data_IF_658376021575
#
_entry.id   IF_658376021575
#
_cell.length_a   1.000
_cell.length_b   1.000
_cell.length_c   1.000
_cell.angle_alpha   90.00
_cell.angle_beta   90.00
_cell.angle_gamma   90.00
#
_symmetry.space_group_name_H-M   'P 1'
#
loop_
_entity.id
_entity.type
_entity.pdbx_description
1 polymer ?
#
# COMPACT_ATOMS: atom_id res chain seq x y z
N UNK A 1 -9.84 -5.05 -15.25
CA UNK A 1 -9.02 -4.51 -16.98
C UNK A 1 -9.23 -3.40 -17.25
N UNK A 2 -10.03 -2.71 -16.87
CA UNK A 2 -10.20 -1.14 -17.65
C UNK A 2 -10.05 0.64 -16.31
N UNK A 3 -9.72 -0.16 -15.32
CA UNK A 3 -9.36 0.58 -14.45
C UNK A 3 -10.63 1.50 -13.36
N UNK A 4 -11.78 1.11 -13.93
CA UNK A 4 -12.98 1.39 -13.12
C UNK A 4 -12.75 0.91 -11.79
N UNK A 5 -12.25 1.81 -10.52
CA UNK A 5 -12.46 1.09 -9.19
C UNK A 5 -13.55 1.57 -8.44
N UNK A 6 -14.59 2.77 -8.80
CA UNK A 6 -15.58 3.42 -8.33
C UNK A 6 -16.83 2.45 -8.07
N UNK A 7 -16.78 1.63 -9.14
CA UNK A 7 -18.16 0.60 -8.91
C UNK A 7 -17.70 -0.50 -7.89
N UNK A 8 -16.43 -1.01 -7.26
CA UNK A 8 -16.26 -2.02 -6.04
C UNK A 8 -16.66 -1.53 -4.79
N UNK A 9 -17.54 -2.95 -4.43
CA UNK A 9 -18.26 -2.46 -3.48
C UNK A 9 -17.32 -1.92 -2.32
N UNK A 10 -17.35 -1.29 -0.81
CA UNK A 10 -16.71 -1.72 0.50
C UNK A 10 -16.00 -2.95 0.68
N UNK A 11 -17.12 -3.76 0.82
CA UNK A 11 -16.75 -5.41 1.33
C UNK A 11 -15.65 -6.03 0.50
N UNK A 12 -16.08 -5.78 -0.94
CA UNK A 12 -14.79 -5.91 -1.49
C UNK A 12 -13.17 -5.49 -1.37
N UNK A 13 -13.38 -4.42 -1.04
CA UNK A 13 -12.11 -3.61 -0.82
C UNK A 13 -11.39 -3.99 0.14
N UNK A 14 -12.02 -4.28 1.14
CA UNK A 14 -11.53 -4.57 2.49
C UNK A 14 -11.04 -6.41 2.50
N UNK A 15 -12.14 -7.09 2.09
CA UNK A 15 -11.26 -8.30 1.94
C UNK A 15 -10.01 -8.64 1.09
N UNK A 16 -9.62 -7.49 -0.13
CA UNK A 16 -8.48 -8.01 -0.61
C UNK A 16 -7.73 -6.98 0.38
N UNK A 17 -7.71 -6.40 1.08
CA UNK A 17 -6.59 -5.78 1.86
C UNK A 17 -6.18 -6.58 3.11
N UNK A 18 -7.79 -7.12 3.65
CA UNK A 18 -7.21 -7.94 4.73
C UNK A 18 -6.39 -9.38 4.31
N UNK A 19 -6.64 -9.56 2.77
CA UNK A 19 -5.48 -10.99 2.60
C UNK A 19 -4.78 -10.43 1.68
N UNK A 20 -3.83 -8.92 1.79
CA UNK A 20 -2.73 -8.68 1.62
C UNK A 20 -2.95 -8.42 -0.50
N UNK A 21 -3.73 -8.86 -0.39
CA UNK A 21 -4.18 -8.73 -2.50
C UNK A 21 -4.72 -7.72 -2.92
N UNK A 22 -4.85 -6.58 -2.76
CA UNK A 22 -5.37 -5.45 -2.81
C UNK A 22 -4.76 -4.86 -4.17
N UNK A 23 -3.43 -4.74 -4.48
CA UNK A 23 -2.93 -4.37 -5.71
C UNK A 23 -3.37 -5.66 -7.41
N UNK A 24 -3.82 -6.49 -6.57
CA UNK A 24 -4.94 -7.40 -7.46
C UNK A 24 -5.99 -6.77 -8.34
N UNK A 25 -6.82 -5.98 -7.27
CA UNK A 25 -8.36 -5.14 -7.49
C UNK A 25 -7.79 -3.35 -8.68
N UNK A 26 -6.40 -3.05 -8.55
CA UNK A 26 -5.72 -2.13 -9.27
C UNK A 26 -5.28 -2.20 -10.73
N UNK A 27 -5.54 -1.72 -11.54
CA UNK A 27 -4.64 -2.08 -12.55
C UNK A 27 -3.41 -1.79 -12.42
N UNK A 28 -2.80 -3.62 -12.66
CA UNK A 28 -1.33 -3.07 -12.08
C UNK A 28 -0.31 -3.40 -13.10
N UNK A 29 1.33 -3.19 -12.74
CA UNK A 29 2.28 -3.55 -14.20
C UNK A 29 2.01 -4.97 -14.20
N UNK A 30 1.69 -5.99 -12.99
CA UNK A 30 1.56 -7.30 -13.62
C UNK A 30 0.84 -7.13 -14.73
N UNK A 31 -0.48 -6.75 -14.87
CA UNK A 31 -1.23 -6.61 -15.62
C UNK A 31 -0.81 -6.27 -17.27
N UNK A 32 -0.14 -5.11 -16.87
CA UNK A 32 0.74 -4.72 -18.23
C UNK A 32 1.72 -6.18 -18.55
N UNK A 33 2.66 -6.09 -17.77
CA UNK A 33 3.29 -7.48 -17.65
C UNK A 33 2.84 -8.77 -18.45
N UNK A 34 1.57 -9.09 -18.19
CA UNK A 34 0.75 -10.38 -18.95
C UNK A 34 0.50 -10.04 -20.12
N UNK A 35 0.17 -8.51 -20.51
CA UNK A 35 -0.25 -8.36 -21.91
C UNK A 35 0.99 -8.04 -23.14
N UNK A 36 1.67 -7.61 -22.45
CA UNK A 36 3.22 -7.25 -22.86
C UNK A 36 4.08 -8.46 -23.29
N UNK A 37 3.95 -9.60 -22.25
CA UNK A 37 4.39 -10.91 -22.61
C UNK A 37 3.36 -11.76 -23.82
N UNK A 38 2.14 -12.01 -23.90
CA UNK A 38 1.38 -12.08 -24.77
C UNK A 38 1.44 -12.02 -26.22
N UNK A 39 1.81 -9.88 -26.27
CA UNK A 39 2.24 -9.68 -27.14
C UNK A 39 3.49 -9.83 -27.94
N UNK A 40 4.21 -10.02 -27.07
CA UNK A 40 5.80 -10.84 -27.11
C UNK A 40 5.97 -12.45 -28.07
N UNK A 41 4.74 -13.04 -27.61
CA UNK A 41 4.75 -14.33 -28.35
C UNK A 41 4.76 -14.40 -29.65
N UNK A 42 4.23 -13.95 -30.90
CA UNK A 42 4.54 -14.03 -32.27
C UNK A 42 5.67 -14.09 -32.33
N UNK A 43 6.32 -13.31 -31.60
CA UNK A 43 8.01 -13.00 -32.03
C UNK A 43 8.44 -13.98 -31.87
N UNK A 44 8.28 -15.09 -31.13
CA UNK A 44 9.28 -16.21 -31.22
C UNK A 44 8.86 -17.43 -32.04
N UNK A 45 7.74 -17.30 -33.20
CA UNK A 45 7.83 -18.30 -34.09
C UNK A 45 8.18 -16.86 -35.93
N UNK A 46 8.45 -15.72 -35.00
CA UNK A 46 9.28 -14.89 -36.29
C UNK A 46 10.40 -14.83 -36.61
N UNK A 47 11.30 -15.36 -35.37
CA UNK A 47 12.78 -15.35 -34.97
C UNK A 47 13.62 -15.60 -36.49
N UNK A 48 12.92 -16.45 -37.60
CA UNK A 48 13.61 -16.51 -38.56
C UNK A 48 13.43 -14.82 -39.66
N UNK A 49 12.41 -14.17 -39.58
CA UNK A 49 12.21 -13.17 -40.04
C UNK A 49 13.74 -12.24 -39.74
N UNK A 50 13.40 -11.20 -40.75
CA UNK A 50 15.08 -10.32 -41.11
C UNK A 50 14.55 -9.51 -39.60
N UNK A 51 16.09 -8.82 -39.27
CA UNK A 51 15.96 -7.82 -38.13
C UNK A 51 14.85 -6.22 -37.77
N UNK A 52 14.85 -5.87 -39.39
CA UNK A 52 14.06 -5.18 -39.79
C UNK A 52 12.40 -5.29 -39.31
N UNK A 53 11.88 -6.51 -39.47
CA UNK A 53 10.70 -7.15 -39.17
C UNK A 53 10.63 -6.95 -37.67
N UNK A 54 11.81 -7.87 -37.33
CA UNK A 54 11.30 -7.90 -35.45
C UNK A 54 11.25 -6.28 -34.83
N UNK A 55 12.45 -5.68 -35.02
CA UNK A 55 12.30 -4.53 -34.74
C UNK A 55 10.94 -3.24 -35.32
N UNK A 56 10.03 -3.45 -36.41
CA UNK A 56 9.33 -3.21 -36.74
C UNK A 56 7.76 -3.75 -35.83
N UNK A 57 7.85 -5.17 -35.49
CA UNK A 57 7.19 -5.48 -34.53
C UNK A 57 6.87 -5.12 -33.09
N UNK A 58 8.46 -5.07 -32.56
CA UNK A 58 8.70 -4.61 -31.34
C UNK A 58 8.33 -2.68 -30.97
N UNK A 59 8.95 -2.49 -31.93
CA UNK A 59 7.45 -0.67 -32.43
C UNK A 59 6.08 -1.05 -32.03
N UNK A 60 5.51 -1.84 -32.82
CA UNK A 60 4.13 -2.51 -32.68
C UNK A 60 3.27 -2.63 -31.51
N UNK A 61 4.58 -3.65 -30.94
CA UNK A 61 4.18 -3.92 -29.29
C UNK A 61 4.41 -2.24 -28.56
N UNK A 62 5.54 -1.69 -28.36
CA UNK A 62 5.26 -0.44 -27.65
C UNK A 62 4.01 0.11 -28.18
N UNK A 63 3.36 0.48 -29.24
CA UNK A 63 2.39 1.56 -29.19
C UNK A 63 0.82 0.83 -28.99
N UNK A 64 0.86 -0.90 -28.58
CA UNK A 64 -0.58 -1.40 -28.25
C UNK A 64 -0.31 -0.99 -26.67
N UNK A 65 1.18 -1.33 -25.69
CA UNK A 65 0.87 -0.88 -24.50
C UNK A 65 0.53 0.22 -24.02
N UNK A 66 1.42 1.42 -25.02
CA UNK A 66 0.97 2.80 -24.30
C UNK A 66 -0.68 3.04 -25.08
N UNK A 67 -1.54 2.71 -26.20
CA UNK A 67 -2.62 2.31 -26.23
C UNK A 67 -3.28 1.92 -25.00
N UNK A 68 -3.29 0.61 -24.45
CA UNK A 68 -3.66 0.50 -23.18
C UNK A 68 -3.17 1.24 -21.97
N UNK A 69 -2.14 1.86 -21.76
CA UNK A 69 -1.91 2.60 -20.68
C UNK A 69 -3.09 3.97 -20.83
N UNK A 70 -3.09 4.74 -22.42
CA UNK A 70 -4.08 5.81 -22.40
C UNK A 70 -5.53 4.69 -21.97
N UNK A 71 -6.43 3.72 -22.49
CA UNK A 71 -7.40 2.97 -22.39
C UNK A 71 -8.16 3.28 -20.78
N UNK A 72 -6.99 3.03 -20.12
CA UNK A 72 -6.54 2.61 -18.45
C UNK A 72 -6.40 3.85 -17.64
N UNK A 73 -6.50 5.27 -18.51
CA UNK A 73 -6.49 6.65 -18.00
C UNK A 73 -5.44 6.66 -17.44
N UNK A 74 -4.14 6.80 -18.39
CA UNK A 74 -2.47 6.46 -17.74
C UNK A 74 -2.64 6.62 -16.28
N UNK A 75 -3.32 5.74 -15.63
CA UNK A 75 -3.10 5.65 -14.12
C UNK A 75 -1.47 5.33 -13.74
N UNK A 76 -1.10 5.50 -12.49
CA UNK A 76 0.15 5.97 -11.95
C UNK A 76 0.99 4.37 -11.92
N UNK A 77 0.45 3.39 -12.22
CA UNK A 77 1.41 1.90 -11.94
C UNK A 77 1.26 1.48 -13.17
N UNK A 78 0.04 2.02 -14.35
CA UNK A 78 0.20 1.27 -15.47
C UNK A 78 1.51 2.16 -16.67
N UNK A 79 1.31 3.57 -16.03
CA UNK A 79 2.41 4.48 -16.85
C UNK A 79 3.70 3.89 -15.94
N UNK A 80 3.96 3.31 -14.62
CA UNK A 80 5.33 2.81 -14.33
C UNK A 80 5.93 1.60 -14.96
N UNK A 81 4.79 0.55 -15.45
CA UNK A 81 4.91 -0.78 -15.89
C UNK A 81 5.31 -0.07 -17.55
N UNK A 82 4.46 0.32 -18.04
CA UNK A 82 4.64 0.74 -19.83
C UNK A 82 6.29 1.79 -19.49
N UNK A 83 6.58 2.54 -19.18
CA UNK A 83 7.80 3.23 -18.90
C UNK A 83 8.84 1.98 -18.79
N UNK A 84 8.85 1.48 -17.90
CA UNK A 84 10.05 0.05 -17.80
C UNK A 84 9.82 -0.74 -19.09
N UNK A 85 8.66 -1.03 -19.16
CA UNK A 85 8.87 -2.39 -20.48
C UNK A 85 8.94 -1.54 -21.72
N UNK A 86 8.81 -0.33 -21.66
CA UNK A 86 9.75 0.01 -22.95
C UNK A 86 11.57 0.24 -22.88
N UNK A 87 11.47 0.54 -21.98
CA UNK A 87 13.33 0.85 -21.93
C UNK A 87 13.48 -0.87 -22.19
N UNK A 88 13.01 -1.83 -21.69
CA UNK A 88 13.40 -2.72 -22.28
C UNK A 88 13.28 -3.37 -23.26
N UNK A 89 11.86 -3.17 -23.75
CA UNK A 89 11.76 -3.24 -25.66
C UNK A 89 13.05 -2.53 -26.57
N UNK A 90 13.42 -1.40 -26.24
CA UNK A 90 14.37 -0.64 -26.59
C UNK A 90 15.91 -1.11 -26.64
N UNK A 91 15.97 -1.66 -25.54
CA UNK A 91 17.43 -2.88 -25.22
C UNK A 91 17.12 -3.96 -25.87
N UNK A 92 16.30 -4.53 -26.31
CA UNK A 92 16.28 -5.98 -26.87
C UNK A 92 16.11 -5.27 -28.61
N UNK A 93 15.86 -4.16 -29.05
CA UNK A 93 15.87 -3.39 -30.31
C UNK A 93 17.14 -2.92 -30.67
N UNK A 94 18.67 -3.06 -29.41
CA UNK A 94 19.84 -2.73 -29.81
C UNK A 94 20.50 -4.01 -29.34
N UNK A 95 19.83 -5.63 -29.46
CA UNK A 95 20.33 -6.26 -28.96
C UNK A 95 21.03 -6.14 -27.73
N UNK A 96 20.57 -5.34 -26.81
CA UNK A 96 21.56 -5.56 -25.40
C UNK A 96 20.72 -5.81 -24.44
N UNK A 97 21.33 -6.84 -23.32
CA UNK A 97 20.54 -7.14 -21.99
C UNK A 97 20.58 -6.02 -20.71
N UNK A 98 19.36 -5.03 -21.03
CA UNK A 98 20.01 -3.93 -19.90
C UNK A 98 19.24 -4.25 -18.30
N UNK A 99 20.74 -4.21 -17.65
CA UNK A 99 19.96 -4.77 -15.98
C UNK A 99 18.88 -4.34 -15.94
N UNK A 100 18.21 -5.04 -14.46
CA UNK A 100 16.70 -4.30 -14.68
C UNK A 100 16.75 -3.45 -13.38
N UNK A 101 18.19 -3.37 -12.42
CA UNK A 101 18.49 -2.13 -11.52
C UNK A 101 18.29 -1.16 -12.45
N UNK A 102 19.30 -1.04 -13.74
CA UNK A 102 19.33 0.74 -14.42
C UNK A 102 17.99 0.57 -15.09
N UNK A 103 17.10 0.03 -15.43
CA UNK A 103 15.76 -0.11 -15.90
C UNK A 103 15.20 0.78 -14.48
N UNK A 104 14.83 0.05 -13.57
CA UNK A 104 14.28 1.08 -12.25
C UNK A 104 14.68 2.23 -11.97
N UNK A 105 16.32 1.98 -12.19
CA UNK A 105 16.68 3.94 -11.71
C UNK A 105 16.30 4.53 -12.82
N UNK A 106 16.13 4.37 -14.35
CA UNK A 106 16.42 5.07 -15.31
C UNK A 106 14.73 5.67 -15.30
N UNK A 107 13.52 4.64 -14.77
CA UNK A 107 12.62 4.89 -15.09
C UNK A 107 12.20 5.64 -13.75
N UNK A 108 12.64 5.40 -12.50
CA UNK A 108 12.43 6.04 -11.70
C UNK A 108 13.17 7.61 -11.66
N UNK A 109 13.87 7.99 -12.03
CA UNK A 109 14.17 9.24 -12.70
C UNK A 109 13.64 10.06 -13.66
N UNK A 110 13.05 9.42 -14.41
CA UNK A 110 12.39 9.98 -16.15
C UNK A 110 11.27 10.32 -15.66
N UNK A 111 10.43 9.87 -14.74
CA UNK A 111 8.97 9.91 -13.58
C UNK A 111 9.35 10.98 -13.06
N UNK A 112 10.38 11.22 -11.50
CA UNK A 112 10.58 12.36 -10.97
C UNK A 112 10.72 13.87 -12.06
N UNK A 113 11.51 13.39 -12.69
CA UNK A 113 11.54 14.84 -13.61
C UNK A 113 10.47 15.18 -14.39
N UNK A 114 9.40 14.42 -14.81
CA UNK A 114 8.11 14.86 -15.46
C UNK A 114 7.09 15.24 -14.17
N UNK A 115 7.13 14.29 -13.18
CA UNK A 115 6.37 15.01 -11.63
C UNK A 115 7.22 14.89 -10.77
N UNK A 116 8.23 15.61 -9.97
CA UNK A 116 8.52 15.65 -8.89
C UNK A 116 7.95 15.40 -7.23
N UNK A 117 7.06 15.37 -7.50
CA UNK A 117 5.55 14.89 -5.98
C UNK A 117 5.56 13.62 -6.71
N UNK A 118 5.63 13.22 -7.46
CA UNK A 118 5.44 11.34 -7.08
C UNK A 118 5.91 10.88 -6.10
N UNK A 119 7.41 11.28 -5.79
CA UNK A 119 7.96 11.19 -4.97
C UNK A 119 7.30 10.57 -3.65
N UNK A 120 6.25 11.38 -3.06
CA UNK A 120 5.08 11.00 -2.20
C UNK A 120 4.21 10.25 -2.00
N UNK A 121 4.10 9.91 -3.77
CA UNK A 121 3.27 9.06 -3.91
C UNK A 121 3.35 7.46 -3.33
N UNK A 122 2.25 7.40 -2.35
CA UNK A 122 2.80 6.07 -1.64
C UNK A 122 2.51 4.25 -2.63
N UNK A 123 2.15 4.50 -3.83
CA UNK A 123 1.95 3.12 -4.68
C UNK A 123 2.91 3.28 -5.78
N UNK A 124 3.86 4.85 -6.41
CA UNK A 124 5.60 5.27 -6.26
C UNK A 124 6.31 4.01 -5.59
N UNK A 125 6.28 4.71 -4.79
CA UNK A 125 7.64 3.59 -3.62
C UNK A 125 7.26 2.22 -3.57
N UNK A 126 5.78 2.20 -2.91
CA UNK A 126 5.62 0.64 -3.06
C UNK A 126 6.29 -0.26 -4.32
N UNK A 127 5.53 0.23 -5.62
CA UNK A 127 5.87 -0.57 -6.95
C UNK A 127 7.14 -0.35 -7.12
N UNK A 128 8.60 0.81 -6.67
CA UNK A 128 9.50 0.16 -7.10
C UNK A 128 10.14 -0.60 -6.23
N UNK A 129 10.08 -0.21 -4.50
CA UNK A 129 10.32 -1.48 -3.96
C UNK A 129 10.02 -2.47 -3.48
N UNK A 130 8.72 -3.24 -4.03
CA UNK A 130 8.30 -4.69 -4.42
C UNK A 130 9.24 -4.76 -5.87
N UNK A 131 9.87 -4.48 -6.75
CA UNK A 131 10.68 -4.77 -8.34
C UNK A 131 11.84 -4.83 -7.69
N UNK A 132 12.36 -4.12 -6.70
CA UNK A 132 13.49 -3.87 -6.17
C UNK A 132 13.96 -5.51 -5.20
N UNK A 133 12.94 -5.41 -4.44
CA UNK A 133 12.69 -6.64 -3.36
C UNK A 133 12.86 -7.75 -4.17
N UNK A 134 12.09 -7.99 -4.93
CA UNK A 134 11.85 -9.48 -6.14
C UNK A 134 13.59 -9.08 -7.09
N UNK A 135 13.66 -8.05 -7.52
CA UNK A 135 15.31 -8.50 -7.64
C UNK A 135 16.63 -8.94 -7.01
N UNK A 136 16.21 -7.99 -5.63
CA UNK A 136 17.58 -8.02 -4.82
C UNK A 136 17.42 -9.82 -4.02
N UNK A 137 16.45 -9.69 -3.00
CA UNK A 137 16.00 -10.65 -2.60
C UNK A 137 15.39 -12.03 -2.97
N UNK A 138 14.88 -12.30 -4.03
CA UNK A 138 13.99 -13.73 -4.53
C UNK A 138 15.47 -14.28 -4.77
N UNK A 139 16.71 -13.80 -5.55
CA UNK A 139 17.50 -15.16 -5.43
C UNK A 139 18.14 -15.75 -4.58
N UNK A 140 18.11 -15.12 -3.58
CA UNK A 140 18.54 -15.13 -2.02
C UNK A 140 17.75 -16.34 -1.19
N UNK A 141 16.60 -16.23 -1.65
CA UNK A 141 15.53 -16.76 -0.91
C UNK A 141 15.04 -18.48 -1.81
N UNK A 142 15.21 -18.13 -3.52
CA UNK A 142 15.18 -19.44 -4.16
C UNK A 142 16.46 -20.45 -3.60
N UNK A 143 17.96 -19.96 -3.31
CA UNK A 143 19.01 -20.45 -3.04
C UNK A 143 18.53 -21.49 -1.90
N UNK A 144 17.67 -21.13 -1.10
CA UNK A 144 17.39 -21.77 0.51
C UNK A 144 16.55 -22.98 0.36
N UNK A 145 16.24 -22.99 -0.59
CA UNK A 145 15.42 -24.43 -0.88
C UNK A 145 15.36 -24.75 -2.45
N UNK A 146 15.92 -25.95 -2.83
CA UNK A 146 15.67 -26.56 -3.99
C UNK A 146 14.36 -27.84 -4.35
N UNK A 147 13.71 -27.92 -4.64
CA UNK A 147 12.99 -28.70 -4.56
C UNK A 147 12.87 -30.02 -6.10
N UNK A 148 12.94 -31.04 -6.02
CA UNK A 148 13.19 -32.36 -6.72
C UNK A 148 11.92 -32.46 -7.89
N UNK A 149 10.96 -31.78 -7.16
CA UNK A 149 9.46 -31.71 -8.11
C UNK A 149 9.53 -30.55 -8.61
N UNK A 150 8.92 -30.84 -10.14
CA UNK A 150 8.95 -29.52 -10.92
C UNK A 150 7.67 -28.74 -10.43
N UNK A 151 6.79 -29.20 -10.06
CA UNK A 151 5.37 -28.88 -9.39
C UNK A 151 5.95 -27.82 -8.21
N UNK A 152 6.40 -28.81 -6.99
CA UNK A 152 6.72 -27.49 -5.65
C UNK A 152 7.83 -26.50 -6.07
N UNK A 153 8.64 -26.90 -6.97
CA UNK A 153 9.43 -25.96 -7.20
C UNK A 153 8.52 -24.71 -7.89
N UNK A 154 7.78 -25.10 -8.75
CA UNK A 154 6.61 -23.65 -9.32
C UNK A 154 6.08 -22.95 -8.39
N UNK A 155 5.72 -23.77 -7.30
CA UNK A 155 5.09 -22.76 -5.98
C UNK A 155 6.04 -22.54 -5.41
N UNK A 156 7.13 -22.78 -4.91
CA UNK A 156 8.29 -22.53 -4.34
C UNK A 156 8.70 -21.02 -5.29
N UNK A 157 9.22 -20.88 -6.37
CA UNK A 157 9.45 -19.50 -6.98
C UNK A 157 8.11 -18.40 -7.01
N UNK A 158 7.13 -18.72 -6.93
CA UNK A 158 6.14 -18.07 -6.69
C UNK A 158 5.66 -17.40 -5.18
N UNK A 159 6.36 -18.61 -4.23
CA UNK A 159 6.29 -18.64 -3.09
C UNK A 159 7.42 -17.43 -2.68
N UNK A 160 8.97 -17.07 -3.27
CA UNK A 160 9.87 -16.11 -2.67
C UNK A 160 9.40 -14.87 -3.29
N UNK A 161 9.08 -14.59 -4.71
CA UNK A 161 8.46 -13.73 -5.21
C UNK A 161 7.80 -13.28 -3.99
N UNK A 162 6.36 -13.63 -3.83
CA UNK A 162 5.16 -13.14 -3.19
C UNK A 162 6.26 -12.38 -1.71
N UNK A 163 7.13 -13.55 -0.77
CA UNK A 163 8.08 -12.92 -0.13
C UNK A 163 8.87 -11.92 -0.35
N UNK A 164 9.57 -11.78 -0.85
CA UNK A 164 10.46 -10.82 -1.75
C UNK A 164 9.85 -9.68 -1.56
N UNK A 165 8.87 -9.55 -2.00
CA UNK A 165 8.33 -7.86 -2.57
C UNK A 165 7.54 -8.08 -1.13
N UNK A 166 7.12 -8.88 -0.44
CA UNK A 166 6.39 -8.30 1.05
C UNK A 166 7.39 -8.00 2.25
N UNK A 167 8.55 -8.65 2.12
CA UNK A 167 9.64 -8.05 3.34
C UNK A 167 10.41 -6.80 2.90
N UNK A 168 10.23 -6.22 1.62
CA UNK A 168 10.76 -5.42 1.32
C UNK A 168 9.68 -3.87 1.63
N UNK A 169 8.05 -4.08 1.12
CA UNK A 169 6.95 -3.42 1.46
C UNK A 169 6.52 -3.17 2.84
N UNK A 170 6.78 -4.55 3.18
CA UNK A 170 6.26 -4.74 4.35
C UNK A 170 6.31 -3.25 6.00
N UNK A 171 8.05 -2.60 5.92
CA UNK A 171 8.15 -1.85 6.54
C UNK A 171 7.26 -0.44 6.17
N UNK A 172 6.99 -0.67 4.91
CA UNK A 172 6.77 1.25 4.63
C UNK A 172 5.42 0.50 5.10
N UNK A 173 4.70 0.07 4.38
CA UNK A 173 2.88 -0.45 4.81
C UNK A 173 2.98 -0.61 6.19
N UNK A 174 3.74 -0.91 6.82
CA UNK A 174 3.27 -0.65 8.65
C UNK A 174 3.38 0.22 9.28
N UNK A 175 4.18 1.40 8.50
CA UNK A 175 4.57 2.41 8.70
C UNK A 175 2.95 3.34 8.46
N UNK A 176 2.52 3.55 7.30
CA UNK A 176 1.78 4.12 6.87
C UNK A 176 -0.14 3.71 7.13
N UNK A 177 -0.12 2.30 7.37
CA UNK A 177 -1.61 1.53 7.67
C UNK A 177 -1.62 0.68 9.01
N UNK A 178 -0.27 1.00 9.40
CA UNK A 178 -0.22 -0.01 10.74
C UNK A 178 -0.81 -1.51 10.76
N UNK A 179 -0.92 -2.19 9.72
CA UNK A 179 -1.81 -3.60 9.39
C UNK A 179 -0.97 -4.13 8.71
N UNK A 180 -0.85 -5.50 9.27
CA UNK A 180 -0.37 -6.69 8.12
C UNK A 180 -1.19 -7.75 8.06
N UNK A 181 -1.15 -8.23 6.46
CA UNK A 181 -1.97 -9.38 6.04
C UNK A 181 -1.23 -10.52 6.44
N UNK A 182 -1.64 -11.31 7.30
CA UNK A 182 -1.09 -12.58 7.89
C UNK A 182 -1.32 -13.98 6.87
N UNK A 183 -2.37 -13.90 5.95
CA UNK A 183 -2.41 -14.85 5.25
C UNK A 183 -1.85 -14.36 3.49
N UNK A 184 -0.93 -13.21 3.60
CA UNK A 184 -0.99 -12.60 2.37
C UNK A 184 -0.09 -13.75 1.36
N UNK A 185 0.72 -14.89 1.77
CA UNK A 185 1.78 -16.07 1.13
C UNK A 185 0.92 -16.69 1.00
N UNK A 186 -0.39 -16.94 1.18
CA UNK A 186 -1.35 -18.33 0.83
C UNK A 186 -2.09 -17.44 -0.48
N UNK A 187 -3.05 -16.67 0.01
CA UNK A 187 -3.65 -15.49 -1.08
C UNK A 187 -3.07 -15.37 -2.05
N UNK A 188 -1.77 -15.11 -1.97
CA UNK A 188 -1.00 -15.23 -3.27
C UNK A 188 -0.88 -16.10 -4.03
N UNK A 189 -0.25 -17.08 -3.32
CA UNK A 189 -0.21 -18.29 -4.44
C UNK A 189 -1.32 -18.81 -4.99
N UNK A 190 -2.42 -18.17 -3.93
CA UNK A 190 -3.97 -18.40 -5.04
C UNK A 190 -4.52 -18.06 -5.71
N UNK A 191 -4.57 -16.39 -5.53
CA UNK A 191 -5.20 -15.57 -5.99
C UNK A 191 -4.24 -15.39 -7.22
N UNK A 192 -2.98 -15.02 -7.35
CA UNK A 192 -2.52 -14.62 -8.36
C UNK A 192 -2.20 -15.28 -9.84
N UNK A 193 -2.21 -16.58 -9.57
CA UNK A 193 -2.42 -17.70 -10.75
C UNK A 193 -4.12 -17.11 -11.56
N UNK A 194 -4.70 -17.18 -10.80
CA UNK A 194 -6.10 -17.04 -10.71
C UNK A 194 -6.54 -15.71 -11.65
N UNK A 195 -6.09 -14.97 -11.46
CA UNK A 195 -5.84 -13.58 -11.58
C UNK A 195 -5.05 -13.22 -13.20
N UNK A 196 -4.30 -14.27 -13.31
CA UNK A 196 -3.49 -14.25 -14.44
C UNK A 196 -4.50 -15.37 -15.33
N UNK A 197 -5.20 -16.35 -15.56
CA UNK A 197 -6.21 -17.12 -15.97
C UNK A 197 -7.32 -16.02 -16.61
N UNK A 198 -7.71 -15.55 -15.37
CA UNK A 198 -8.47 -14.56 -15.54
C UNK A 198 -8.29 -13.32 -16.59
N UNK A 199 -7.06 -12.46 -16.31
CA UNK A 199 -6.95 -11.65 -17.48
C UNK A 199 -6.59 -12.48 -19.31
N UNK A 200 -6.00 -13.76 -19.36
CA UNK A 200 -6.32 -14.95 -20.45
C UNK A 200 -7.38 -14.62 -20.81
N UNK A 201 -8.24 -15.38 -19.65
CA UNK A 201 -9.91 -15.59 -20.94
C UNK A 201 -10.63 -14.22 -20.56
N UNK A 202 -10.40 -12.58 -20.15
CA UNK A 202 -10.98 -11.76 -20.11
C UNK A 202 -10.50 -10.68 -21.74
N UNK A 203 -9.13 -10.46 -21.71
CA UNK A 203 -8.85 -9.80 -22.93
C UNK A 203 -9.42 -10.36 -24.57
N UNK A 204 -9.58 -11.89 -24.51
CA UNK A 204 -10.79 -12.33 -25.52
C UNK A 204 -11.65 -12.35 -25.15
N UNK A 205 -12.41 -11.90 -24.39
CA UNK A 205 -13.61 -11.73 -24.04
C UNK A 205 -14.25 -9.98 -24.84
N UNK A 206 -13.09 -9.43 -24.10
CA UNK A 206 -13.29 -7.83 -24.47
C UNK A 206 -12.98 -7.53 -25.84
N UNK A 207 -12.53 -8.42 -26.71
CA UNK A 207 -12.08 -8.43 -28.04
C UNK A 207 -13.21 -9.18 -28.71
N UNK A 208 -13.80 -10.32 -28.56
CA UNK A 208 -14.81 -11.20 -28.81
C UNK A 208 -16.12 -10.87 -28.25
N UNK A 209 -16.55 -10.25 -27.87
CA UNK A 209 -17.68 -10.18 -26.79
C UNK A 209 -19.47 -9.96 -27.80
N UNK A 210 -18.32 -9.28 -29.03
CA UNK A 210 -19.42 -9.02 -29.91
C UNK A 210 -20.09 -10.00 -30.56
N UNK A 211 -19.42 -11.27 -30.74
CA UNK A 211 -19.33 -12.69 -31.20
C UNK A 211 -20.86 -12.96 -29.89
N UNK A 212 -21.95 -13.58 -30.42
CA UNK A 212 -23.15 -14.12 -29.79
C UNK A 212 -22.44 -15.30 -28.60
N UNK A 213 -21.55 -16.45 -29.52
CA UNK A 213 -21.67 -17.88 -28.69
C UNK A 213 -20.25 -17.25 -28.11
N UNK A 214 -18.83 -16.77 -28.78
CA UNK A 214 -17.82 -16.92 -27.89
C UNK A 214 -18.21 -15.71 -26.77
N UNK A 215 -18.82 -14.57 -26.91
CA UNK A 215 -19.18 -13.59 -25.92
C UNK A 215 -19.84 -14.45 -24.67
N UNK A 216 -20.61 -14.97 -24.90
CA UNK A 216 -21.30 -15.72 -24.09
C UNK A 216 -20.76 -16.64 -23.23
N UNK A 217 -20.20 -17.49 -23.94
CA UNK A 217 -19.28 -18.61 -23.40
C UNK A 217 -18.11 -18.03 -22.34
N UNK A 218 -17.00 -17.11 -23.00
CA UNK A 218 -16.01 -16.39 -22.59
C UNK A 218 -16.82 -15.37 -21.08
N UNK A 219 -18.11 -14.73 -21.42
CA UNK A 219 -18.46 -14.10 -20.27
C UNK A 219 -18.33 -15.01 -18.96
N UNK A 220 -19.49 -16.13 -19.44
CA UNK A 220 -19.80 -17.51 -18.16
C UNK A 220 -18.31 -17.56 -17.70
N UNK A 221 -17.32 -17.63 -18.36
CA UNK A 221 -15.84 -18.15 -17.67
C UNK A 221 -15.30 -17.26 -16.89
N UNK A 222 -15.63 -15.81 -17.51
CA UNK A 222 -14.89 -14.89 -16.37
C UNK A 222 -15.68 -14.39 -15.34
N UNK A 223 -17.01 -14.52 -15.32
CA UNK A 223 -18.09 -14.66 -14.46
C UNK A 223 -17.43 -16.07 -12.79
N UNK A 224 -17.31 -16.72 -13.35
CA UNK A 224 -16.95 -18.16 -12.82
C UNK A 224 -15.86 -18.01 -12.36
N UNK A 225 -14.84 -17.12 -12.94
CA UNK A 225 -13.30 -17.30 -12.67
C UNK A 225 -13.81 -16.01 -11.24
N UNK A 226 -14.04 -15.07 -11.66
CA UNK A 226 -13.90 -14.04 -10.77
C UNK A 226 -14.33 -14.24 -9.14
N UNK A 227 -16.00 -15.21 -9.37
CA UNK A 227 -16.88 -15.74 -8.37
C UNK A 227 -15.65 -16.72 -7.75
N UNK A 228 -15.31 -17.23 -8.04
CA UNK A 228 -13.92 -18.56 -7.36
C UNK A 228 -12.79 -17.60 -6.40
N UNK A 229 -12.51 -16.54 -7.34
CA UNK A 229 -11.47 -15.37 -6.75
C UNK A 229 -11.93 -14.60 -5.56
N UNK A 230 -13.44 -13.96 -5.47
CA UNK A 230 -13.52 -13.19 -4.44
C UNK A 230 -14.02 -14.53 -3.22
N UNK A 231 -14.84 -15.51 -3.77
CA UNK A 231 -14.80 -16.50 -2.82
C UNK A 231 -13.57 -16.90 -2.25
N UNK A 232 -12.45 -17.22 -2.49
CA UNK A 232 -10.87 -17.30 -1.80
C UNK A 232 -10.80 -16.72 -1.16
N UNK A 233 -10.80 -15.00 -1.62
CA UNK A 233 -10.37 -14.22 -0.56
C UNK A 233 -11.15 -13.74 0.52
N UNK A 234 -13.01 -13.90 0.51
CA UNK A 234 -14.07 -13.65 1.50
C UNK A 234 -13.48 -15.11 2.49
N UNK A 235 -13.57 -16.26 2.26
CA UNK A 235 -12.96 -17.33 2.80
C UNK A 235 -11.78 -16.80 3.67
N UNK A 236 -10.22 -16.27 3.28
CA UNK A 236 -9.11 -15.82 3.33
C UNK A 236 -9.49 -14.93 4.99
N UNK A 237 -10.70 -13.82 4.39
CA UNK A 237 -10.64 -12.90 5.20
C UNK A 237 -11.44 -13.52 6.84
N UNK A 238 -12.01 -14.33 6.98
CA UNK A 238 -12.64 -14.84 7.69
C UNK A 238 -12.38 -15.65 8.55
N UNK A 239 -10.91 -16.07 8.17
CA UNK A 239 -9.63 -17.02 8.99
C UNK A 239 -9.74 -15.92 10.13
N UNK A 240 -9.08 -16.70 11.30
CA UNK A 240 -8.99 -16.04 12.74
C UNK A 240 -7.43 -15.47 12.38
N UNK A 241 -7.35 -14.03 12.78
CA UNK A 241 -6.49 -13.19 12.71
C UNK A 241 -5.67 -12.65 11.40
N UNK A 242 -7.22 -12.82 10.01
CA UNK A 242 -6.42 -12.57 8.88
C UNK A 242 -5.93 -10.81 8.59
N UNK A 243 -6.26 -10.30 9.67
CA UNK A 243 -5.53 -9.12 9.36
C UNK A 243 -5.03 -8.42 10.68
N UNK A 244 -3.64 -8.53 10.52
CA UNK A 244 -3.05 -8.03 12.13
C UNK A 244 -3.23 -6.57 11.93
N UNK A 245 -3.50 -5.94 13.00
CA UNK A 245 -3.63 -4.50 13.11
C UNK A 245 -3.22 -3.74 14.53
N UNK A 246 -2.72 -2.32 14.53
CA UNK A 246 -2.19 -2.12 16.06
C UNK A 246 -0.59 -2.37 15.56
N UNK A 247 0.04 -2.17 14.58
CA UNK A 247 1.48 -2.14 14.81
C UNK A 247 1.77 -0.45 13.97
N UNK A 248 2.42 -0.70 15.06
CA UNK A 248 2.84 1.07 14.78
C UNK A 248 4.50 0.61 14.65
N UNK A 249 5.30 1.31 13.13
CA UNK A 249 6.75 1.10 13.04
C UNK A 249 7.02 2.10 12.78
N UNK A 250 7.70 3.20 13.88
CA UNK A 250 8.51 4.53 13.46
C UNK A 250 9.26 4.51 11.93
N UNK A 251 10.18 5.71 11.80
CA UNK A 251 10.75 5.62 10.71
C UNK A 251 12.06 4.68 11.01
N UNK A 252 12.60 5.09 11.93
CA UNK A 252 14.14 4.59 12.20
C UNK A 252 13.78 2.90 12.27
N UNK A 253 12.30 2.67 12.56
CA UNK A 253 11.87 1.43 12.76
C UNK A 253 12.06 0.90 11.04
N UNK A 254 11.58 1.44 10.55
CA UNK A 254 10.95 1.22 8.85
C UNK A 254 12.53 0.82 8.47
N UNK A 255 13.78 2.01 8.30
CA UNK A 255 15.09 1.77 8.04
C UNK A 255 16.13 0.80 8.63
N UNK A 256 15.83 0.81 10.06
CA UNK A 256 16.35 -0.74 10.47
C UNK A 256 16.27 -1.85 9.84
N UNK A 257 14.92 -2.03 9.95
CA UNK A 257 14.48 -3.15 9.09
C UNK A 257 15.25 -3.43 7.92
N UNK A 258 15.16 -2.76 6.90
CA UNK A 258 15.60 -2.29 5.52
C UNK A 258 17.13 -2.40 5.46
N UNK A 259 17.65 -1.91 6.32
CA UNK A 259 19.34 -2.17 7.27
C UNK A 259 19.46 -3.66 7.38
N UNK A 260 18.94 -4.25 8.09
CA UNK A 260 18.75 -5.67 8.49
C UNK A 260 18.76 -6.78 7.42
N UNK A 261 17.39 -5.97 6.40
CA UNK A 261 17.14 -7.14 5.23
C UNK A 261 18.69 -6.73 4.10
N UNK A 262 19.28 -6.12 4.08
CA UNK A 262 20.20 -5.35 3.47
C UNK A 262 21.48 -6.54 4.02
N UNK A 263 21.92 -6.27 5.26
CA UNK A 263 22.79 -7.28 6.07
C UNK A 263 22.32 -8.63 5.59
N UNK A 264 21.70 -8.91 5.92
CA UNK A 264 21.05 -10.76 5.72
C UNK A 264 21.43 -10.76 4.41
N UNK A 265 20.83 -10.06 3.07
CA UNK A 265 21.55 -10.30 1.86
C UNK A 265 23.15 -10.20 1.62
N UNK A 266 23.69 -9.69 2.14
CA UNK A 266 25.22 -9.73 1.99
C UNK A 266 26.03 -10.11 2.68
N UNK A 267 25.51 -11.13 4.02
CA UNK A 267 26.29 -11.43 5.04
C UNK A 267 27.02 -13.00 4.66
N UNK A 268 26.94 -13.52 3.54
CA UNK A 268 27.93 -13.98 2.19
C UNK A 268 28.97 -13.71 2.23
N UNK A 269 29.03 -12.40 1.16
CA UNK A 269 29.43 -11.61 0.68
C UNK A 269 30.35 -10.85 1.07
N UNK A 270 30.09 -10.08 2.08
CA UNK A 270 30.41 -9.30 3.37
C UNK A 270 31.52 -9.42 4.20
N UNK A 271 32.06 -8.48 4.87
CA UNK A 271 32.70 -8.61 6.17
C UNK A 271 31.93 -8.79 7.12
N UNK A 272 31.91 -9.82 7.71
CA UNK A 272 30.84 -10.36 8.91
C UNK A 272 30.66 -9.66 9.90
N UNK A 273 32.41 -9.00 10.66
CA UNK A 273 32.12 -7.79 11.61
C UNK A 273 31.60 -7.02 11.65
N UNK A 274 32.16 -6.68 9.95
CA UNK A 274 31.39 -5.27 9.80
C UNK A 274 29.90 -4.96 9.95
N UNK A 275 29.34 -6.06 9.31
CA UNK A 275 28.07 -6.67 9.25
C UNK A 275 27.16 -6.32 10.80
N UNK A 276 28.03 -7.21 11.20
CA UNK A 276 27.84 -7.52 12.64
C UNK A 276 27.58 -6.10 13.48
N UNK A 277 28.44 -5.04 13.34
CA UNK A 277 28.67 -3.78 14.08
C UNK A 277 27.67 -2.93 13.38
N UNK A 278 27.35 -2.90 12.02
CA UNK A 278 26.10 -2.27 11.54
C UNK A 278 24.70 -3.05 12.35
N UNK A 279 24.57 -3.85 12.42
CA UNK A 279 23.52 -4.54 12.91
C UNK A 279 22.94 -3.42 14.33
N UNK A 280 24.33 -3.95 15.02
CA UNK A 280 24.10 -3.50 16.51
C UNK A 280 24.18 -2.55 16.54
N UNK A 281 24.76 -1.17 15.36
CA UNK A 281 24.02 0.14 15.51
C UNK A 281 22.81 0.34 15.06
N UNK A 282 22.30 -0.69 14.01
CA UNK A 282 20.36 -0.23 13.88
C UNK A 282 20.16 -0.39 15.07
N UNK A 283 19.91 -1.46 15.57
CA UNK A 283 19.29 -2.04 16.55
C UNK A 283 19.40 -0.79 17.84
N UNK A 284 20.54 -0.56 18.01
CA UNK A 284 20.64 0.70 19.36
C UNK A 284 20.45 1.97 18.98
N UNK A 285 20.23 2.16 17.55
CA UNK A 285 19.97 3.91 17.26
C UNK A 285 18.21 3.56 17.28
N UNK A 286 17.81 2.24 16.63
CA UNK A 286 16.29 1.71 16.96
C UNK A 286 15.87 1.88 18.57
N UNK A 287 16.06 1.51 19.38
CA UNK A 287 16.27 1.43 20.68
C UNK A 287 16.10 2.43 21.18
N UNK A 288 17.70 3.71 21.27
CA UNK A 288 17.05 5.03 21.46
C UNK A 288 15.80 5.41 20.95
N UNK A 289 15.34 5.60 19.50
CA UNK A 289 14.53 6.43 18.92
C UNK A 289 13.09 6.12 19.72
N UNK A 290 13.06 4.69 20.09
CA UNK A 290 11.86 4.24 20.71
C UNK A 290 11.77 5.26 21.92
N UNK A 291 12.84 4.70 22.87
CA UNK A 291 13.22 5.79 23.99
C UNK A 291 13.05 6.74 24.20
N UNK A 292 13.40 7.92 23.47
CA UNK A 292 13.00 9.30 22.91
C UNK A 292 11.85 9.02 22.50
N UNK A 293 10.84 8.80 22.06
CA UNK A 293 9.54 9.24 21.72
C UNK A 293 8.78 8.71 22.89
N UNK A 294 8.86 7.71 24.07
CA UNK A 294 8.81 7.48 25.15
C UNK A 294 9.08 8.65 26.03
N UNK A 295 10.18 9.23 26.03
CA UNK A 295 10.67 10.16 26.82
C UNK A 295 9.38 11.82 26.58
N UNK A 296 9.41 11.43 25.31
CA UNK A 296 9.17 13.05 24.71
C UNK A 296 7.47 12.72 24.92
N UNK A 297 6.76 11.90 25.01
CA UNK A 297 5.09 11.92 25.05
C UNK A 297 4.80 13.15 25.85
N UNK A 298 3.74 13.79 25.43
CA UNK A 298 3.43 14.90 26.51
C UNK A 298 2.02 13.73 27.06
N UNK A 299 1.69 14.60 28.10
CA UNK A 299 0.31 14.02 29.41
C UNK A 299 -0.45 13.99 28.56
N UNK A 300 -0.50 15.23 27.56
CA UNK A 300 -2.44 15.38 27.18
C UNK A 300 -1.54 15.73 25.94
N UNK A 301 -3.00 14.70 25.15
CA UNK A 301 -2.83 15.41 23.60
C UNK A 301 -4.09 15.28 23.37
N UNK A 302 -4.55 16.19 22.46
CA UNK A 302 -5.92 16.60 21.85
C UNK A 302 -5.91 16.27 20.22
N UNK A 303 -6.90 15.00 19.86
CA UNK A 303 -6.94 15.26 18.62
C UNK A 303 -8.67 15.81 17.98
N UNK A 304 -8.21 16.00 17.06
CA UNK A 304 -9.92 16.91 16.38
C UNK A 304 -9.91 16.14 15.01
N UNK A 305 -11.00 15.79 14.71
CA UNK A 305 -10.93 15.19 13.38
C UNK A 305 -12.33 15.17 12.94
N UNK A 306 -12.56 15.98 11.34
CA UNK A 306 -13.60 16.48 11.25
C UNK A 306 -13.82 15.90 9.28
N UNK A 307 -14.82 15.72 9.44
CA UNK A 307 -15.27 14.95 8.15
C UNK A 307 -17.22 14.97 7.96
N UNK A 308 -17.24 15.18 6.43
CA UNK A 308 -18.84 15.34 6.13
C UNK A 308 -19.93 16.61 7.16
N UNK A 309 -19.30 17.40 8.32
CA UNK A 309 -19.79 17.69 9.39
C UNK A 309 -19.70 17.59 10.58
N UNK A 310 -18.98 15.97 10.72
CA UNK A 310 -19.09 15.18 11.92
C UNK A 310 -18.03 15.36 12.51
N UNK A 311 -17.52 15.61 13.67
CA UNK A 311 -16.73 15.90 13.93
C UNK A 311 -16.24 14.78 15.44
N UNK A 312 -14.95 14.32 15.63
CA UNK A 312 -15.16 13.54 16.56
C UNK A 312 -13.54 14.38 17.46
N UNK A 313 -13.78 14.03 18.98
CA UNK A 313 -12.59 14.96 19.61
C UNK A 313 -12.04 13.62 20.30
N UNK A 314 -11.05 12.97 20.23
CA UNK A 314 -10.07 12.36 21.24
C UNK A 314 -9.30 12.99 22.15
N UNK A 315 -9.45 12.57 23.02
CA UNK A 315 -8.27 12.99 24.21
C UNK A 315 -7.51 12.27 24.85
N UNK A 316 -5.94 11.93 24.89
CA UNK A 316 -4.98 10.92 25.47
C UNK A 316 -4.61 11.89 26.92
N UNK A 317 -4.81 10.98 28.41
CA UNK A 317 -4.38 11.20 29.18
C UNK A 317 -3.45 10.33 29.64
N UNK A 318 -2.00 10.42 29.29
CA UNK A 318 -0.79 9.25 29.77
C UNK A 318 -1.37 8.01 28.75
N UNK A 319 -1.78 6.97 29.86
CA UNK A 319 -2.37 5.55 28.85
C UNK A 319 -4.02 5.75 28.97
N UNK A 320 -4.48 6.37 29.50
CA UNK A 320 -5.83 6.48 29.01
C UNK A 320 -6.27 7.46 27.85
N UNK A 321 -7.36 6.42 26.93
CA UNK A 321 -7.46 7.31 25.90
C UNK A 321 -9.32 7.34 25.83
N UNK A 322 -9.57 8.50 25.92
CA UNK A 322 -11.36 9.24 25.76
C UNK A 322 -11.67 9.86 24.57
N UNK A 323 -12.47 9.35 23.94
CA UNK A 323 -13.15 9.39 22.54
C UNK A 323 -14.74 10.29 22.68
N UNK A 324 -15.13 11.58 22.34
CA UNK A 324 -16.46 11.39 21.97
C UNK A 324 -16.93 11.51 21.09
N UNK A 325 -17.72 10.65 20.53
CA UNK A 325 -18.46 10.44 19.15
C UNK A 325 -19.64 10.87 18.74
N UNK A 326 -20.28 11.46 18.04
CA UNK A 326 -21.15 11.70 17.12
C UNK A 326 -21.41 10.53 15.93
N UNK A 327 -21.91 9.55 16.11
CA UNK A 327 -22.50 8.66 15.51
C UNK A 327 -21.87 8.52 13.86
N UNK A 328 -20.70 8.37 14.19
CA UNK A 328 -19.77 7.92 12.73
C UNK A 328 -19.53 6.00 12.98
N UNK A 329 -19.83 5.58 11.75
CA UNK A 329 -20.10 4.49 10.57
C UNK A 329 -17.96 3.84 11.53
N UNK A 330 -18.48 2.51 12.25
CA UNK A 330 -17.16 2.22 12.52
C UNK A 330 -16.20 2.02 11.74
N UNK A 331 -16.57 1.96 10.28
CA UNK A 331 -16.45 1.16 8.94
C UNK A 331 -15.11 2.81 8.49
N UNK A 332 -15.30 3.71 9.17
CA UNK A 332 -14.87 5.31 8.79
C UNK A 332 -13.89 5.56 9.50
N UNK A 333 -13.97 4.67 10.81
CA UNK A 333 -13.16 5.13 12.20
C UNK A 333 -11.90 4.53 11.91
N UNK A 334 -11.94 3.46 10.86
CA UNK A 334 -10.54 2.11 10.87
C UNK A 334 -9.45 2.97 9.93
N UNK A 335 -9.79 3.84 8.90
CA UNK A 335 -8.90 4.26 8.11
C UNK A 335 -8.29 5.74 8.29
N UNK A 336 -8.42 6.33 9.10
CA UNK A 336 -8.23 7.51 9.33
C UNK A 336 -8.14 8.51 10.89
N UNK A 337 -8.76 7.24 11.58
CA UNK A 337 -8.63 7.64 13.11
C UNK A 337 -8.02 6.20 13.94
N UNK A 338 -7.60 5.45 13.63
CA UNK A 338 -7.20 4.21 14.13
C UNK A 338 -6.05 4.48 13.98
N UNK A 339 -5.06 4.83 12.54
CA UNK A 339 -3.93 4.79 12.85
C UNK A 339 -2.88 6.25 13.79
N UNK A 340 -3.89 6.85 13.99
CA UNK A 340 -3.63 7.80 14.87
C UNK A 340 -3.44 7.22 16.59
N UNK A 341 -4.76 6.77 16.98
CA UNK A 341 -5.38 5.86 17.80
C UNK A 341 -4.00 4.74 18.43
N UNK A 342 -3.56 4.18 17.06
CA UNK A 342 -2.58 3.07 17.33
C UNK A 342 -1.62 3.82 17.19
N UNK A 343 -0.96 4.96 16.73
CA UNK A 343 0.42 5.42 16.96
C UNK A 343 0.73 5.94 18.45
N UNK A 344 -0.05 6.35 19.17
CA UNK A 344 -0.29 7.06 20.12
C UNK A 344 -0.24 5.70 21.16
N UNK A 345 -0.60 4.73 21.12
CA UNK A 345 -1.21 3.80 22.28
C UNK A 345 -0.80 2.34 22.73
N UNK A 346 -1.01 1.52 23.68
CA UNK A 346 -0.92 0.30 23.84
C UNK A 346 -2.04 0.19 24.30
N UNK A 347 -3.39 0.77 24.02
CA UNK A 347 -4.96 0.49 24.56
C UNK A 347 -5.41 0.83 22.88
N UNK A 348 -6.09 0.62 21.97
CA UNK A 348 -6.51 1.25 21.03
C UNK A 348 -7.84 1.58 21.16
N UNK A 349 -8.36 0.61 22.47
CA UNK A 349 -10.16 0.82 22.62
C UNK A 349 -10.26 2.04 23.19
N UNK A 350 -10.67 2.97 22.94
CA UNK A 350 -11.29 4.58 23.53
C UNK A 350 -12.24 4.06 24.29
N UNK A 351 -12.73 4.61 25.53
CA UNK A 351 -13.18 4.98 26.68
C UNK A 351 -14.48 5.61 26.27
N UNK A 352 -15.87 5.33 25.78
CA UNK A 352 -16.39 6.60 25.59
C UNK A 352 -16.55 8.03 26.65
N UNK A 353 -16.44 9.06 25.99
CA UNK A 353 -16.51 10.39 27.31
C UNK A 353 -18.32 10.33 27.11
N UNK A 354 -18.53 11.16 28.06
CA UNK A 354 -20.04 11.55 28.38
C UNK A 354 -19.98 12.94 28.64
N UNK A 355 -20.15 13.49 27.05
CA UNK A 355 -20.20 14.80 27.09
C UNK A 355 -22.08 15.40 27.21
N UNK A 356 -22.09 16.35 28.18
CA UNK A 356 -23.30 17.43 28.35
C UNK A 356 -23.43 18.42 27.05
N UNK A 357 -24.35 18.54 26.13
CA UNK A 357 -24.46 19.33 24.94
C UNK A 357 -25.61 20.83 25.78
N UNK A 358 -24.53 21.45 25.74
CA UNK A 358 -25.31 23.01 26.67
C UNK A 358 -25.43 24.11 25.46
N UNK A 359 -26.37 24.44 24.18
CA UNK A 359 -26.47 25.13 23.64
C UNK A 359 -25.32 24.71 22.49
N UNK A 360 -24.00 25.75 22.23
CA UNK A 360 -23.35 25.81 21.27
C UNK A 360 -22.17 24.81 21.78
N UNK A 361 -22.29 24.69 22.98
CA UNK A 361 -20.46 23.74 23.73
C UNK A 361 -21.29 22.50 24.06
N UNK A 362 -20.49 21.86 24.40
CA UNK A 362 -20.41 20.18 24.96
C UNK A 362 -19.33 20.43 26.22
N UNK A 363 -19.58 20.15 27.36
CA UNK A 363 -19.12 19.70 28.56
C UNK A 363 -18.81 18.27 29.00
N UNK A 364 -17.36 18.29 29.25
CA UNK A 364 -16.81 16.65 29.78
C UNK A 364 -16.79 17.04 31.33
N UNK A 365 -17.52 16.42 32.10
CA UNK A 365 -17.70 16.87 33.63
C UNK A 365 -15.84 16.02 34.16
N UNK A 366 -16.27 14.75 33.72
CA UNK A 366 -15.24 14.28 34.25
C UNK A 366 -13.42 14.60 33.75
N UNK A 367 -13.54 15.43 33.13
CA UNK A 367 -12.09 16.14 32.77
C UNK A 367 -11.95 17.53 32.85
N UNK A 368 -13.19 18.32 33.43
CA UNK A 368 -13.50 19.77 33.26
C UNK A 368 -13.18 20.44 32.07
N UNK A 369 -13.82 20.26 31.01
CA UNK A 369 -13.35 20.63 29.63
C UNK A 369 -14.39 20.99 28.86
N UNK A 370 -14.75 22.21 28.55
CA UNK A 370 -15.47 22.60 27.46
C UNK A 370 -15.02 22.57 25.71
N UNK A 371 -16.10 22.10 25.59
CA UNK A 371 -16.03 22.34 23.42
C UNK A 371 -16.52 22.79 22.86
N UNK A 372 -16.51 24.05 22.10
CA UNK A 372 -17.03 24.88 21.08
C UNK A 372 -17.35 24.65 19.81
N UNK A 373 -18.08 23.71 18.93
CA UNK A 373 -17.82 23.08 17.96
C UNK A 373 -18.20 24.05 16.97
N UNK A 374 -18.89 25.18 17.02
CA UNK A 374 -18.71 26.02 15.83
C UNK A 374 -17.38 27.02 15.65
N UNK A 375 -16.54 27.44 17.03
CA UNK A 375 -15.72 28.19 16.96
C UNK A 375 -14.49 27.33 17.27
N UNK A 376 -14.24 26.03 16.80
CA UNK A 376 -13.51 24.98 17.04
C UNK A 376 -12.47 25.75 18.45
N UNK A 377 -13.14 25.89 19.43
CA UNK A 377 -12.39 26.55 20.71
C UNK A 377 -12.87 25.35 22.09
N UNK A 378 -11.67 25.33 23.14
CA UNK A 378 -11.72 24.44 23.89
C UNK A 378 -11.71 25.72 25.01
N UNK A 379 -12.58 25.37 25.82
CA UNK A 379 -11.79 25.78 27.61
C UNK A 379 -11.87 25.50 28.70
N UNK A 380 -10.83 25.60 29.67
CA UNK A 380 -10.30 24.63 30.68
C UNK A 380 -10.80 25.23 31.84
N UNK A 381 -11.39 24.22 32.46
CA UNK A 381 -12.16 24.74 33.80
C UNK A 381 -13.69 25.02 34.03
N UNK A 382 -14.23 25.63 34.97
CA UNK A 382 -15.46 26.13 34.72
C UNK A 382 -15.23 27.34 34.57
N UNK A 383 -15.62 27.74 32.76
CA UNK A 383 -16.57 28.84 32.26
C UNK A 383 -15.82 30.12 32.58
N UNK A 384 -14.57 30.31 33.47
CA UNK A 384 -13.69 31.39 33.01
C UNK A 384 -13.19 31.89 31.85
N UNK A 385 -13.55 32.97 31.34
CA UNK A 385 -13.33 33.75 30.15
C UNK A 385 -11.33 33.90 29.81
N UNK A 386 -10.73 33.25 30.93
CA UNK A 386 -9.38 33.69 30.86
C UNK A 386 -8.24 32.92 29.89
N UNK A 387 -8.95 31.05 30.02
CA UNK A 387 -7.99 30.16 29.20
C UNK A 387 -8.79 29.68 28.28
N UNK A 388 -8.99 30.77 27.32
CA UNK A 388 -9.68 29.95 25.96
C UNK A 388 -8.62 29.69 25.24
N UNK A 389 -8.27 28.48 24.50
CA UNK A 389 -7.28 28.17 23.30
C UNK A 389 -8.11 28.42 22.44
N UNK A 390 -7.66 29.44 21.32
CA UNK A 390 -8.21 29.43 20.01
C UNK A 390 -7.17 28.85 19.07
N UNK A 391 -8.14 27.96 18.77
CA UNK A 391 -7.55 26.87 17.22
C UNK A 391 -7.97 27.89 16.18
N UNK A 392 -8.94 28.76 15.97
CA UNK A 392 -8.92 29.05 14.58
C UNK A 392 -7.69 29.68 14.34
N UNK A 393 -6.20 29.93 14.72
CA UNK A 393 -5.57 30.39 14.61
C UNK A 393 -4.18 29.48 14.99
N UNK A 394 -4.08 28.99 15.28
CA UNK A 394 -3.50 27.61 14.91
C UNK A 394 -3.17 26.77 13.75
N UNK A 395 -1.95 27.17 13.19
CA UNK A 395 -1.46 26.23 11.69
C UNK A 395 -2.09 25.35 12.05
N UNK A 396 -2.53 24.30 10.66
CA UNK A 396 -2.27 23.19 10.84
C UNK A 396 -0.66 22.74 11.33
N UNK A 397 -0.18 22.35 11.74
CA UNK A 397 0.89 21.94 11.96
C UNK A 397 0.87 20.92 10.95
N UNK A 398 2.04 21.18 10.30
CA UNK A 398 2.45 20.32 8.43
C UNK A 398 2.67 18.87 9.47
N UNK A 399 1.98 18.06 9.58
CA UNK A 399 2.24 17.10 9.97
C UNK A 399 1.35 16.03 9.02
N UNK A 400 2.19 15.44 7.97
CA UNK A 400 2.13 14.57 6.89
C UNK A 400 1.26 15.25 5.73
N UNK A 401 1.52 15.21 4.11
CA UNK A 401 1.38 15.23 3.27
C UNK A 401 -0.17 14.66 3.12
N UNK A 402 -1.41 14.90 3.56
CA UNK A 402 -2.87 14.16 4.10
C UNK A 402 -3.39 15.03 2.12
N UNK A 403 -3.26 15.71 1.42
CA UNK A 403 -4.13 15.88 0.32
C UNK A 403 -3.79 14.59 -0.84
N UNK A 404 -2.96 14.00 -0.77
CA UNK A 404 -3.13 13.48 -1.62
C UNK A 404 -3.75 11.79 -2.12
N UNK A 405 -4.28 11.15 -0.47
CA UNK A 405 -4.87 9.83 -0.46
C UNK A 405 -5.99 9.86 -0.01
N UNK A 406 -6.41 11.14 1.36
CA UNK A 406 -7.61 11.68 1.93
C UNK A 406 -7.78 12.88 1.89
N UNK A 407 -8.83 13.16 1.34
CA UNK A 407 -9.43 14.56 0.22
C UNK A 407 -10.54 15.18 1.43
N UNK A 408 -10.97 14.36 2.70
CA UNK A 408 -11.56 14.78 3.67
C UNK A 408 -11.21 14.98 5.13
N UNK A 409 -9.81 14.64 5.49
CA UNK A 409 -9.38 15.35 7.23
C UNK A 409 -8.93 15.99 7.39
N UNK A 410 -9.08 17.17 7.71
CA UNK A 410 -7.84 17.98 8.62
C UNK A 410 -8.01 17.71 9.94
N UNK A 411 -7.23 16.88 11.01
CA UNK A 411 -6.53 16.58 12.11
C UNK A 411 -5.73 17.94 13.03
N UNK A 412 -6.38 18.02 13.90
CA UNK A 412 -5.24 19.18 14.36
C UNK A 412 -4.31 17.86 15.95
N UNK A 413 -3.48 18.94 16.18
CA UNK A 413 -2.98 17.84 17.47
C UNK A 413 -1.96 19.04 17.97
N UNK A 414 -2.69 19.31 19.29
CA UNK A 414 -2.30 20.05 20.00
C UNK A 414 -1.35 19.55 21.24
N UNK A 415 0.00 19.91 21.58
CA UNK A 415 0.63 19.40 22.86
C UNK A 415 0.70 20.04 23.65
N UNK A 416 0.24 20.19 24.66
CA UNK A 416 0.09 20.78 25.66
C UNK A 416 1.46 20.66 27.11
#
# INVERSE_FOLDING_TARGET
LLGQKESLGKEVKLAYSATGTQHILAVSGLHVGIIYSILLLPLTFFKQKGQAFQKGYLILVLGLIWIYALMTGFSPSVVRAVVMFSLVTLGQMRKRKPSIWNILAFSALLLLVLDPDIQADLGFQLSYLAVAGIVGLQPILLRMWAPSNRVLDYFWQMATVTLAAQLITSPLTLHYFHTFPTYFLVANLLIVPLSYIILCVGVPFLLLAWIPILGSLLGVSVDFLLFTQNEITYTLQELPAALWQGIHLSLVGMFAIWGALWIWGNWELGNRKILAQFALALGFLWAISNLWTEVQRPALELYFFTKDKQRILDLKLGEHHLSWNQDFPVAQLSYSILPNRLASQRNPVPIPLKGMVSGDSIWFPGIKVSFFPAQNRLAWGSLQPKERIDFSQTKPTEALPTDSIFPAFSGFKVNF
#
